data_IF_245315111575
#
_entry.id   IF_245315111575
#
_cell.length_a   1.000
_cell.length_b   1.000
_cell.length_c   1.000
_cell.angle_alpha   90.00
_cell.angle_beta   90.00
_cell.angle_gamma   90.00
#
_symmetry.space_group_name_H-M   'P 1'
#
loop_
_entity.id
_entity.type
_entity.pdbx_description
1 polymer ?
#
# COMPACT_ATOMS: atom_id res chain seq x y z
N UNK A 1 3.03 -31.40 -80.39
CA UNK A 1 2.21 -29.95 -80.22
C UNK A 1 1.82 -29.79 -78.59
N UNK A 2 3.01 -29.09 -77.59
CA UNK A 2 2.87 -29.06 -76.62
C UNK A 2 1.66 -27.46 -76.17
N UNK A 3 0.77 -27.14 -76.29
CA UNK A 3 0.54 -25.78 -75.87
C UNK A 3 0.05 -25.85 -74.53
N UNK A 4 1.10 -24.82 -74.08
CA UNK A 4 0.83 -24.46 -72.63
C UNK A 4 0.41 -23.33 -72.62
N UNK A 5 -0.81 -24.11 -71.79
CA UNK A 5 -1.83 -23.16 -71.23
C UNK A 5 -1.66 -22.05 -70.06
N UNK A 6 -1.16 -21.39 -70.85
CA UNK A 6 -0.70 -19.96 -69.83
C UNK A 6 -1.53 -19.28 -68.80
N UNK A 7 -2.62 -20.01 -68.42
CA UNK A 7 -3.93 -19.36 -67.56
C UNK A 7 -4.01 -20.40 -66.35
N UNK A 8 -3.26 -20.26 -65.65
CA UNK A 8 -3.13 -20.30 -63.95
C UNK A 8 -2.51 -19.51 -63.25
N UNK A 9 -2.16 -18.74 -63.33
CA UNK A 9 -1.14 -17.66 -62.60
C UNK A 9 -2.14 -16.50 -62.28
N UNK A 10 -3.42 -16.77 -61.46
CA UNK A 10 -4.08 -16.21 -60.77
C UNK A 10 -3.16 -16.01 -59.42
N UNK A 11 -2.67 -14.85 -59.56
CA UNK A 11 -1.89 -14.01 -58.35
C UNK A 11 -3.11 -14.09 -57.04
N UNK A 12 -2.86 -15.48 -56.20
CA UNK A 12 -3.39 -14.95 -54.88
C UNK A 12 -2.33 -14.21 -54.28
N UNK A 13 -2.80 -12.39 -54.55
CA UNK A 13 -2.30 -11.07 -53.73
C UNK A 13 -2.96 -11.78 -52.19
N UNK A 14 -2.02 -12.90 -51.32
CA UNK A 14 -2.53 -12.78 -50.15
C UNK A 14 -2.16 -11.58 -49.26
N UNK A 15 -3.10 -10.66 -49.47
CA UNK A 15 -2.23 -9.33 -48.19
C UNK A 15 -2.59 -9.89 -47.23
N UNK A 16 -1.39 -10.16 -46.65
CA UNK A 16 -1.43 -10.69 -44.76
C UNK A 16 -1.64 -8.79 -44.18
N UNK A 17 -2.81 -8.77 -44.10
CA UNK A 17 -3.76 -7.47 -43.12
C UNK A 17 -2.89 -8.03 -41.85
N UNK A 18 -1.73 -7.91 -41.60
CA UNK A 18 -1.31 -7.79 -40.45
C UNK A 18 -2.30 -6.97 -39.41
N UNK A 19 -3.03 -7.15 -38.88
CA UNK A 19 -4.07 -6.59 -38.14
C UNK A 19 -2.87 -6.44 -36.56
N UNK A 20 -2.38 -5.81 -36.81
CA UNK A 20 -1.85 -5.08 -34.77
C UNK A 20 -2.86 -5.17 -34.37
N UNK A 21 -3.40 -6.21 -33.88
CA UNK A 21 -4.16 -6.16 -32.93
C UNK A 21 -3.34 -5.05 -31.66
N UNK A 22 -3.64 -3.39 -31.96
CA UNK A 22 -3.70 -2.83 -30.64
C UNK A 22 -4.37 -3.62 -29.62
N UNK A 23 -3.60 -4.55 -28.58
CA UNK A 23 -3.64 -5.17 -27.19
C UNK A 23 -3.99 -4.34 -26.65
N UNK A 24 -5.36 -3.49 -26.00
CA UNK A 24 -5.92 -2.58 -25.66
C UNK A 24 -4.92 -3.15 -24.28
N UNK A 25 -3.90 -2.03 -24.15
CA UNK A 25 -3.06 -1.31 -22.99
C UNK A 25 -4.77 -1.46 -21.88
N UNK A 26 -4.69 -2.30 -21.23
CA UNK A 26 -5.87 -3.07 -19.88
C UNK A 26 -4.87 -1.61 -19.02
N UNK A 27 -5.67 -0.47 -19.45
CA UNK A 27 -5.78 0.59 -17.94
C UNK A 27 -6.36 -0.17 -17.09
N UNK A 28 -5.68 -0.75 -16.23
CA UNK A 28 -6.56 -1.44 -14.74
C UNK A 28 -6.46 0.36 -14.44
N UNK A 29 -8.03 0.06 -14.10
CA UNK A 29 -8.75 1.28 -13.39
C UNK A 29 -7.98 1.64 -12.49
N UNK A 30 -7.22 3.02 -12.05
CA UNK A 30 -6.33 3.30 -11.61
C UNK A 30 -7.03 3.48 -9.87
N UNK A 31 -6.50 2.11 -8.88
CA UNK A 31 -7.05 2.03 -7.98
C UNK A 31 -6.39 3.27 -7.00
N UNK A 32 -6.82 3.56 -5.63
CA UNK A 32 -6.60 4.41 -5.28
C UNK A 32 -5.40 5.16 -5.29
N UNK A 33 -4.81 6.25 -5.66
CA UNK A 33 -3.31 6.24 -5.81
C UNK A 33 -2.68 5.82 -4.08
N UNK A 34 -1.53 5.03 -4.09
CA UNK A 34 -1.24 5.13 -2.88
C UNK A 34 -0.62 5.74 -1.92
N UNK A 35 -0.38 7.00 -3.06
CA UNK A 35 0.70 7.99 -2.47
C UNK A 35 -0.80 9.12 -1.83
N UNK A 36 -2.11 8.93 -2.26
CA UNK A 36 -2.67 10.01 -1.94
C UNK A 36 -3.43 9.05 -1.17
N UNK A 37 -3.20 8.15 -0.94
CA UNK A 37 -4.44 7.16 0.41
C UNK A 37 -3.17 7.53 1.65
N UNK A 38 -1.88 7.42 1.74
CA UNK A 38 -0.86 7.44 2.46
C UNK A 38 -1.06 9.16 3.07
N UNK A 39 -1.40 10.30 2.28
CA UNK A 39 -1.31 11.33 2.24
C UNK A 39 -2.20 11.73 3.25
N UNK A 40 -3.44 11.38 2.54
CA UNK A 40 -4.76 11.66 3.59
C UNK A 40 -4.70 10.73 4.70
N UNK A 41 -3.99 9.96 4.86
CA UNK A 41 -4.26 9.51 6.21
C UNK A 41 -3.31 9.95 7.00
N UNK A 42 -2.37 10.33 6.75
CA UNK A 42 -0.82 11.19 7.53
C UNK A 42 -1.44 12.59 7.98
N UNK A 43 -2.20 13.45 6.75
CA UNK A 43 -2.95 14.25 7.03
C UNK A 43 -3.79 14.11 8.08
N UNK A 44 -4.58 13.01 7.93
CA UNK A 44 -6.06 12.99 9.42
C UNK A 44 -4.93 12.69 10.79
N UNK A 45 -4.00 11.93 10.73
CA UNK A 45 -3.11 11.72 11.77
C UNK A 45 -2.36 13.59 12.55
N UNK A 46 -1.81 13.94 11.12
CA UNK A 46 -1.44 15.45 11.64
C UNK A 46 -2.73 15.89 12.43
N UNK A 47 -3.71 16.66 11.46
CA UNK A 47 -4.97 17.13 12.53
C UNK A 47 -5.35 16.25 13.68
N UNK A 48 -5.43 15.34 13.87
CA UNK A 48 -5.75 14.82 15.10
C UNK A 48 -4.61 15.39 16.65
N UNK A 49 -3.74 15.28 15.83
CA UNK A 49 -2.49 15.56 17.14
C UNK A 49 -2.72 17.26 17.39
N UNK A 50 -2.90 17.88 15.98
CA UNK A 50 -3.43 19.61 16.56
C UNK A 50 -3.97 20.07 17.19
N UNK A 51 -5.16 19.08 17.18
CA UNK A 51 -6.50 19.28 17.64
C UNK A 51 -6.75 19.22 19.52
N UNK A 52 -5.11 18.10 19.71
CA UNK A 52 -5.48 17.66 21.54
C UNK A 52 -5.06 18.59 22.50
N UNK A 53 -4.32 19.62 22.14
CA UNK A 53 -3.51 19.83 23.70
C UNK A 53 -4.79 20.08 24.70
N UNK A 54 -5.65 20.93 24.29
CA UNK A 54 -6.30 21.69 24.85
C UNK A 54 -7.46 20.47 26.11
N UNK A 55 -7.79 19.61 25.66
CA UNK A 55 -9.05 18.51 26.11
C UNK A 55 -8.92 17.56 27.33
N UNK A 56 -7.28 17.71 27.96
CA UNK A 56 -7.10 17.17 29.17
C UNK A 56 -7.07 15.88 28.89
N UNK A 57 -6.79 14.50 29.93
CA UNK A 57 -6.41 13.21 29.94
C UNK A 57 -7.23 12.39 28.58
N UNK A 58 -8.35 12.85 29.29
CA UNK A 58 -9.43 11.70 28.72
C UNK A 58 -9.65 12.17 26.77
N UNK A 59 -9.50 12.95 26.66
CA UNK A 59 -9.36 13.79 24.96
C UNK A 59 -7.84 13.42 24.73
N UNK A 60 -6.23 13.17 25.23
CA UNK A 60 -5.72 12.78 24.67
C UNK A 60 -5.52 11.38 24.60
N UNK A 61 -6.01 10.61 25.65
CA UNK A 61 -6.12 8.77 25.20
C UNK A 61 -7.12 8.22 23.98
N UNK A 62 -8.17 9.54 23.80
CA UNK A 62 -9.53 9.25 22.53
C UNK A 62 -8.59 9.67 21.48
N UNK A 63 -7.70 10.14 21.55
CA UNK A 63 -7.40 10.73 20.12
C UNK A 63 -5.81 10.02 19.73
N UNK A 64 -5.00 9.43 21.02
CA UNK A 64 -4.16 8.45 20.75
C UNK A 64 -4.54 6.79 20.20
N UNK A 65 -5.90 6.82 20.68
CA UNK A 65 -6.64 5.47 20.45
C UNK A 65 -7.06 5.87 19.22
N UNK A 66 -7.57 6.57 18.18
CA UNK A 66 -7.84 7.08 16.76
C UNK A 66 -6.47 7.06 15.73
N UNK A 67 -5.35 7.67 16.54
CA UNK A 67 -4.48 7.73 15.44
C UNK A 67 -3.16 6.07 15.66
N UNK A 68 -3.83 5.00 16.74
CA UNK A 68 -3.23 4.10 16.91
C UNK A 68 -4.30 3.48 15.39
N UNK A 69 -5.67 3.84 15.72
CA UNK A 69 -6.29 2.69 14.71
C UNK A 69 -6.12 3.35 13.18
N UNK A 70 -5.83 4.42 12.87
CA UNK A 70 -5.33 4.92 11.13
C UNK A 70 -4.39 4.21 10.94
N UNK A 71 -2.73 3.84 12.27
CA UNK A 71 -1.76 3.40 11.90
C UNK A 71 -1.64 1.55 11.51
N UNK A 72 -2.26 1.35 12.31
CA UNK A 72 -2.68 -0.27 12.31
C UNK A 72 -3.92 -0.25 11.04
N UNK A 73 -4.35 0.25 10.48
CA UNK A 73 -5.19 0.59 9.26
C UNK A 73 -3.87 0.83 7.87
N UNK A 74 -3.35 1.40 8.02
CA UNK A 74 -1.77 1.59 7.05
C UNK A 74 -1.18 0.21 6.88
N UNK A 75 -0.63 -0.56 8.01
CA UNK A 75 0.29 -1.39 8.10
C UNK A 75 0.25 -2.89 8.23
N UNK A 76 0.37 -3.94 7.67
CA UNK A 76 0.14 -5.40 7.52
C UNK A 76 1.30 -5.63 8.61
N UNK A 77 0.70 -5.70 9.97
CA UNK A 77 1.80 -5.63 11.15
C UNK A 77 1.94 -8.02 11.39
N UNK A 78 1.32 -8.06 11.30
CA UNK A 78 1.53 -9.43 10.91
C UNK A 78 2.23 -10.10 9.51
N UNK A 79 1.67 -9.65 8.22
CA UNK A 79 2.83 -9.97 7.54
C UNK A 79 4.46 -9.28 7.42
N UNK A 80 4.48 -8.33 7.86
CA UNK A 80 5.68 -7.54 8.46
C UNK A 80 6.69 -8.16 9.85
N UNK A 81 5.65 -9.01 11.03
CA UNK A 81 6.28 -9.97 11.58
C UNK A 81 6.55 -11.33 10.86
N UNK A 82 5.82 -11.68 10.04
CA UNK A 82 6.16 -12.66 9.52
C UNK A 82 7.22 -12.76 8.76
N UNK A 83 7.39 -11.27 7.81
CA UNK A 83 8.77 -11.34 7.16
C UNK A 83 9.87 -10.78 8.10
N UNK A 84 9.97 -10.13 8.79
CA UNK A 84 11.04 -10.13 9.38
C UNK A 84 11.40 -11.39 10.43
N UNK A 85 11.01 -12.22 10.88
CA UNK A 85 10.90 -13.08 11.05
C UNK A 85 11.64 -14.68 10.62
N UNK A 86 11.61 -14.33 9.21
CA UNK A 86 11.55 -15.57 8.09
C UNK A 86 12.53 -15.96 7.91
N UNK A 87 12.98 -17.22 7.94
CA UNK A 87 11.94 -18.70 8.28
C UNK A 87 11.39 -18.79 10.04
N UNK A 88 12.06 -18.38 10.90
CA UNK A 88 11.64 -18.75 12.05
C UNK A 88 10.19 -18.40 12.65
N UNK A 89 9.63 -17.53 11.79
CA UNK A 89 8.27 -17.28 12.46
C UNK A 89 7.33 -18.48 11.88
N UNK A 90 7.47 -19.16 11.33
CA UNK A 90 6.90 -20.15 10.54
C UNK A 90 6.54 -21.48 11.38
N UNK A 91 7.78 -21.35 12.11
CA UNK A 91 8.22 -22.46 13.15
C UNK A 91 7.91 -22.65 14.82
N UNK A 92 7.26 -21.19 15.02
CA UNK A 92 6.92 -21.07 16.26
C UNK A 92 5.40 -21.15 16.38
N UNK A 93 4.99 -21.96 17.46
CA UNK A 93 3.58 -21.88 17.68
C UNK A 93 2.57 -20.75 17.28
N UNK A 94 0.95 -21.07 17.17
CA UNK A 94 0.28 -20.56 16.87
C UNK A 94 -0.13 -19.08 17.81
N UNK A 95 0.22 -20.09 18.99
CA UNK A 95 0.16 -18.70 20.32
C UNK A 95 1.77 -17.46 20.61
N UNK A 96 2.32 -18.28 20.05
CA UNK A 96 4.33 -17.27 19.97
C UNK A 96 3.83 -16.39 18.93
N UNK A 97 3.19 -16.93 17.53
CA UNK A 97 3.09 -15.84 16.80
C UNK A 97 2.34 -14.97 17.03
N UNK A 98 1.26 -15.08 17.47
CA UNK A 98 0.20 -14.32 17.76
C UNK A 98 0.75 -13.18 18.99
N UNK A 99 1.48 -13.79 19.95
CA UNK A 99 2.25 -13.07 20.86
C UNK A 99 3.42 -12.04 20.37
N UNK A 100 4.05 -12.57 19.37
CA UNK A 100 4.52 -11.62 18.94
C UNK A 100 4.52 -10.61 18.13
N UNK A 101 3.07 -10.56 16.97
CA UNK A 101 2.08 -9.97 16.47
C UNK A 101 1.85 -8.93 17.48
N UNK A 102 1.42 -8.87 18.08
CA UNK A 102 0.64 -8.17 19.61
C UNK A 102 2.00 -7.21 20.26
N UNK A 103 3.26 -7.97 20.19
CA UNK A 103 4.38 -7.29 20.71
C UNK A 103 4.84 -6.09 20.08
N UNK A 104 4.67 -6.56 18.72
CA UNK A 104 4.94 -5.99 17.67
C UNK A 104 4.16 -4.68 17.29
N UNK A 105 3.12 -5.04 17.32
CA UNK A 105 2.16 -3.80 17.26
C UNK A 105 2.02 -2.58 18.02
N UNK A 106 2.45 -3.32 19.58
CA UNK A 106 2.76 -2.35 20.79
C UNK A 106 4.09 -1.70 20.68
N UNK A 107 4.77 -1.87 20.08
CA UNK A 107 6.06 -2.00 20.11
C UNK A 107 6.09 -0.59 18.78
N UNK A 108 5.76 -0.80 17.57
CA UNK A 108 5.27 0.72 16.55
C UNK A 108 4.35 1.52 16.44
N UNK A 109 3.22 1.05 17.72
CA UNK A 109 2.73 2.33 18.02
C UNK A 109 2.84 3.11 19.29
N UNK A 110 3.69 2.82 20.27
CA UNK A 110 4.79 3.67 20.92
C UNK A 110 5.92 4.02 20.87
N UNK A 111 6.29 3.59 19.68
CA UNK A 111 7.56 4.45 18.95
C UNK A 111 7.12 5.57 18.12
N UNK A 112 6.08 5.15 17.16
CA UNK A 112 5.18 6.04 16.79
C UNK A 112 4.51 6.70 17.44
N UNK A 113 3.98 7.24 18.56
CA UNK A 113 3.76 8.43 19.76
C UNK A 113 4.82 9.19 20.13
N UNK A 114 5.80 8.70 20.34
CA UNK A 114 7.26 9.40 20.67
C UNK A 114 7.55 10.10 19.68
N UNK A 115 7.90 8.85 18.24
CA UNK A 115 7.97 10.18 17.41
C UNK A 115 7.50 11.66 16.90
N UNK A 116 6.10 11.18 17.12
CA UNK A 116 5.22 12.65 16.84
C UNK A 116 5.00 13.37 17.66
N UNK A 117 5.23 13.00 19.03
CA UNK A 117 5.25 14.49 19.85
C UNK A 117 6.45 15.09 19.31
N UNK A 118 7.57 14.51 19.49
CA UNK A 118 8.66 15.22 19.27
C UNK A 118 8.74 16.11 17.90
N UNK A 119 8.09 15.70 16.86
CA UNK A 119 7.58 16.21 15.81
C UNK A 119 6.87 17.06 15.69
N UNK A 120 5.96 17.25 16.26
CA UNK A 120 4.84 18.20 16.54
C UNK A 120 5.85 19.42 17.57
N UNK A 121 6.79 19.34 18.93
CA UNK A 121 7.67 20.27 19.10
C UNK A 121 8.54 21.15 18.06
N UNK A 122 8.97 20.39 17.47
CA UNK A 122 9.61 21.12 16.01
C UNK A 122 8.79 21.91 15.05
N UNK A 123 7.45 21.46 14.80
CA UNK A 123 6.71 22.36 13.89
C UNK A 123 6.23 23.59 14.60
N UNK A 124 6.01 23.29 16.17
CA UNK A 124 5.44 24.33 16.81
C UNK A 124 7.11 25.51 16.71
N UNK A 125 7.83 24.96 16.92
CA UNK A 125 9.49 25.88 16.80
C UNK A 125 9.54 27.01 15.66
N UNK A 126 9.28 26.21 14.45
CA UNK A 126 9.35 27.03 12.98
C UNK A 126 8.04 27.40 12.80
N UNK A 127 6.74 27.72 13.11
CA UNK A 127 5.67 28.61 13.22
C UNK A 127 6.04 30.10 13.76
#
# INVERSE_FOLDING_TARGET
MMILDRRSFGGILLSAATALAAVPAFAQPAGPDPRRWVEGRLGAVSRLLSQGRDGGVAATEARDAQVARILNGMLDIEELGRRALDPYFGQQSPADQATFVSLLRQLIERNYRQNLESTLDWAVTYG
#
